data_IF_915315366462
#
_entry.id   IF_915315366462
#
_cell.length_a   1.000
_cell.length_b   1.000
_cell.length_c   1.000
_cell.angle_alpha   90.00
_cell.angle_beta   90.00
_cell.angle_gamma   90.00
#
_symmetry.space_group_name_H-M   'P 1'
#
loop_
_entity.id
_entity.type
_entity.pdbx_description
1 polymer ?
#
# COMPACT_ATOMS: atom_id res chain seq x y z
N UNK A 1 5.32 7.66 0.06
CA UNK A 1 4.08 6.58 0.38
C UNK A 1 2.93 6.93 -0.50
N UNK A 2 2.76 7.92 -0.91
CA UNK A 2 1.70 7.59 -2.10
C UNK A 2 2.31 6.82 -3.26
N UNK A 3 3.81 7.03 -3.85
CA UNK A 3 4.27 5.79 -4.78
C UNK A 3 3.78 4.91 -4.28
N UNK A 4 4.00 4.00 -3.00
CA UNK A 4 3.73 2.66 -2.77
C UNK A 4 2.02 1.87 -2.61
N UNK A 5 1.61 2.92 -2.31
CA UNK A 5 0.36 2.44 -2.43
C UNK A 5 -0.41 2.72 -4.31
N UNK A 6 0.25 3.92 -4.74
CA UNK A 6 -0.17 3.55 -6.45
C UNK A 6 0.32 2.61 -6.63
N UNK A 7 1.84 1.82 -6.47
CA UNK A 7 2.38 0.59 -6.74
C UNK A 7 1.46 -0.50 -6.38
N UNK A 8 0.71 -0.66 -5.30
CA UNK A 8 -0.25 -1.59 -4.85
C UNK A 8 -1.36 -2.08 -5.64
N UNK A 9 -2.05 -0.30 -6.00
CA UNK A 9 -2.99 -0.64 -6.76
C UNK A 9 -2.66 -0.64 -8.07
N UNK A 10 -1.84 -0.60 -8.51
CA UNK A 10 -1.15 -1.48 -9.99
C UNK A 10 -0.89 -2.68 -9.90
N UNK A 11 -0.28 -3.01 -8.82
CA UNK A 11 -0.05 -4.58 -8.75
C UNK A 11 -1.22 -5.47 -8.71
N UNK A 12 -2.58 -4.52 -7.73
CA UNK A 12 -3.63 -5.37 -7.41
C UNK A 12 -4.37 -5.58 -9.25
N UNK A 13 -4.38 -4.27 -9.81
CA UNK A 13 -5.16 -4.54 -11.64
C UNK A 13 -4.18 -4.98 -12.53
N UNK A 14 -3.24 -5.19 -12.21
CA UNK A 14 -2.29 -6.58 -12.88
C UNK A 14 -1.97 -7.94 -12.72
N UNK A 15 -3.19 -8.05 -11.56
CA UNK A 15 -3.03 -9.27 -10.68
C UNK A 15 -1.59 -10.03 -9.62
N UNK A 16 -1.28 -9.11 -9.54
CA UNK A 16 0.40 -9.23 -9.39
C UNK A 16 0.33 -9.10 -7.56
N UNK A 17 -0.24 -10.03 -7.21
CA UNK A 17 -0.44 -10.24 -5.71
C UNK A 17 0.86 -10.12 -4.69
N UNK A 18 1.79 -10.59 -5.29
CA UNK A 18 3.08 -10.94 -4.73
C UNK A 18 3.73 -9.12 -3.89
N UNK A 19 3.58 -8.24 -5.55
CA UNK A 19 3.95 -7.19 -5.26
C UNK A 19 3.41 -6.56 -4.15
N UNK A 20 2.17 -6.98 -4.45
CA UNK A 20 0.85 -6.05 -3.61
C UNK A 20 1.39 -6.31 -2.05
N UNK A 21 1.62 -7.83 -2.13
CA UNK A 21 1.87 -8.25 -0.42
C UNK A 21 3.49 -7.73 0.10
N UNK A 22 4.52 -7.61 -0.94
CA UNK A 22 5.83 -7.10 -0.90
C UNK A 22 5.80 -5.99 -0.13
N UNK A 23 4.13 -4.66 -1.36
CA UNK A 23 4.77 -3.48 -0.58
C UNK A 23 3.79 -3.40 0.28
N UNK A 24 2.62 -4.13 0.99
CA UNK A 24 1.88 -4.17 2.27
C UNK A 24 3.17 -4.50 3.78
N UNK A 25 4.16 -5.17 3.16
CA UNK A 25 5.57 -5.61 4.40
C UNK A 25 6.21 -4.32 4.16
N UNK A 26 7.19 -3.75 3.36
CA UNK A 26 7.79 -3.00 3.20
C UNK A 26 6.50 -1.95 4.23
N UNK A 27 5.27 -1.61 4.07
CA UNK A 27 4.70 -0.31 4.87
C UNK A 27 4.85 -0.78 6.21
N UNK A 28 4.43 -1.84 6.72
CA UNK A 28 3.83 -2.82 7.60
C UNK A 28 5.71 -2.33 8.71
N UNK A 29 6.58 -2.31 7.92
CA UNK A 29 8.30 -2.44 8.69
C UNK A 29 8.61 -1.23 8.80
N UNK A 30 7.89 -0.26 8.25
CA UNK A 30 8.44 1.39 7.97
C UNK A 30 7.39 2.15 9.21
N UNK A 31 6.54 1.22 9.89
CA UNK A 31 5.69 1.58 10.99
C UNK A 31 4.57 2.34 10.28
N UNK A 32 4.38 2.24 9.23
CA UNK A 32 3.44 2.65 8.25
C UNK A 32 1.48 2.12 8.09
N UNK A 33 1.16 2.45 8.90
CA UNK A 33 -0.58 1.61 8.35
C UNK A 33 -0.92 2.56 8.00
N UNK A 34 -1.71 1.80 6.53
CA UNK A 34 -2.50 2.78 5.89
C UNK A 34 -4.18 1.99 5.87
N UNK A 35 -4.72 3.05 5.35
CA UNK A 35 -6.37 3.49 6.05
C UNK A 35 -6.84 4.19 4.67
N UNK A 36 -7.17 2.65 3.96
CA UNK A 36 -8.49 3.25 2.77
C UNK A 36 -9.70 3.38 2.85
N UNK A 37 -9.83 4.53 2.64
CA UNK A 37 -11.20 5.76 3.38
C UNK A 37 -11.55 6.21 1.95
N UNK A 38 -12.98 6.36 1.90
CA UNK A 38 -13.58 6.81 0.66
C UNK A 38 -12.86 7.36 -0.52
N UNK A 39 -12.16 6.65 -1.32
CA UNK A 39 -11.44 7.20 -2.51
C UNK A 39 -9.81 7.56 -1.61
N UNK A 40 -9.68 7.92 -0.86
CA UNK A 40 -8.61 8.65 -0.85
C UNK A 40 -7.95 7.13 0.11
N UNK A 41 -6.50 7.07 0.17
CA UNK A 41 -5.61 6.12 0.82
C UNK A 41 -4.93 7.59 1.84
N UNK A 42 -5.58 7.15 2.98
CA UNK A 42 -4.75 7.66 3.92
C UNK A 42 -3.92 7.09 4.86
N UNK A 43 -2.02 7.38 4.89
CA UNK A 43 -1.08 6.60 5.44
C UNK A 43 -1.06 7.12 7.20
N UNK A 44 -0.89 6.77 7.83
CA UNK A 44 -0.13 7.32 9.10
C UNK A 44 1.07 6.51 9.97
N UNK A 45 2.10 7.08 10.50
CA UNK A 45 3.25 6.77 10.88
C UNK A 45 2.68 6.51 12.53
N UNK A 46 3.32 5.02 12.81
CA UNK A 46 2.56 5.18 14.53
C UNK A 46 4.24 5.80 15.50
#
# INVERSE_FOLDING_TARGET
IENLIDQRNLARKNKDFKKADAIRLDLEKNEILIEDLNDKTHWKHK
#
